data_IF_720553020059
#
_entry.id   IF_720553020059
#
_cell.length_a   1.000
_cell.length_b   1.000
_cell.length_c   1.000
_cell.angle_alpha   90.00
_cell.angle_beta   90.00
_cell.angle_gamma   90.00
#
_symmetry.space_group_name_H-M   'P 1'
#
loop_
_entity.id
_entity.type
_entity.pdbx_description
1 polymer ?
#
# COMPACT_ATOMS: atom_id res chain seq x y z
N UNK A 1 -18.50 -6.73 7.12
CA UNK A 1 -18.55 -8.35 6.07
C UNK A 1 -17.13 -7.38 4.88
N UNK A 2 -16.32 -8.46 4.31
CA UNK A 2 -15.29 -7.82 3.73
C UNK A 2 -16.05 -8.58 2.14
N UNK A 3 -16.50 -7.82 0.99
CA UNK A 3 -16.67 -8.60 -0.28
C UNK A 3 -16.58 -7.86 -1.04
N UNK A 4 -15.73 -7.16 -0.66
CA UNK A 4 -14.97 -5.59 -1.55
C UNK A 4 -13.60 -6.69 -2.24
N UNK A 5 -13.23 -6.39 -3.49
CA UNK A 5 -12.31 -7.18 -4.23
C UNK A 5 -11.21 -6.12 -4.14
N UNK A 6 -11.30 -4.83 -3.83
CA UNK A 6 -10.30 -3.99 -3.48
C UNK A 6 -9.52 -4.05 -2.10
N UNK A 7 -10.38 -4.69 -1.28
CA UNK A 7 -9.61 -5.06 0.09
C UNK A 7 -8.89 -6.31 0.09
N UNK A 8 -8.74 -6.70 -1.06
CA UNK A 8 -7.38 -8.07 -1.28
C UNK A 8 -6.27 -8.10 -0.69
N UNK A 9 -5.81 -6.65 -1.39
CA UNK A 9 -4.50 -6.43 -1.41
C UNK A 9 -3.85 -6.07 0.00
N UNK A 10 -5.11 -5.23 0.78
CA UNK A 10 -5.17 -4.87 2.46
C UNK A 10 -5.11 -6.00 2.86
N UNK A 11 -5.44 -7.29 2.97
CA UNK A 11 -5.67 -8.51 3.73
C UNK A 11 -4.33 -9.09 3.62
N UNK A 12 -3.77 -8.89 2.28
CA UNK A 12 -2.50 -9.50 1.67
C UNK A 12 -1.58 -9.35 2.67
N UNK A 13 -1.22 -7.88 2.62
CA UNK A 13 -0.48 -6.81 3.33
C UNK A 13 -0.51 -6.76 4.90
N UNK A 14 -1.28 -7.41 5.43
CA UNK A 14 -1.45 -7.59 6.64
C UNK A 14 -1.16 -9.27 7.35
N UNK A 15 -1.45 -10.15 6.56
CA UNK A 15 -0.83 -11.58 6.40
C UNK A 15 0.64 -11.49 6.10
N UNK A 16 1.43 -10.74 5.47
CA UNK A 16 2.46 -10.37 5.07
C UNK A 16 3.40 -9.91 6.20
N UNK A 17 2.67 -8.76 7.15
CA UNK A 17 2.93 -7.66 8.47
C UNK A 17 2.90 -9.30 9.11
N UNK A 18 2.10 -9.86 9.40
CA UNK A 18 2.11 -10.80 10.73
C UNK A 18 3.40 -12.04 10.69
N UNK A 19 3.47 -12.40 9.21
CA UNK A 19 4.44 -13.19 8.98
C UNK A 19 6.01 -12.96 9.46
N UNK A 20 5.70 -11.71 8.77
CA UNK A 20 7.53 -11.14 9.18
C UNK A 20 7.64 -10.24 10.17
N UNK A 21 6.38 -10.45 11.24
CA UNK A 21 6.30 -9.33 12.22
C UNK A 21 7.26 -7.90 12.01
N UNK A 22 6.55 -7.23 11.07
CA UNK A 22 6.34 -6.11 10.71
C UNK A 22 5.47 -5.33 10.42
N UNK A 23 5.59 -4.03 11.65
CA UNK A 23 3.84 -3.48 11.38
C UNK A 23 3.67 -2.52 10.07
N UNK A 24 2.80 -2.89 9.65
CA UNK A 24 2.41 -1.90 8.43
C UNK A 24 2.36 -0.32 9.29
N UNK A 25 2.82 0.52 7.82
CA UNK A 25 2.69 1.68 8.54
C UNK A 25 1.01 2.05 9.00
N UNK A 26 0.95 3.08 9.92
CA UNK A 26 -0.08 3.58 10.57
C UNK A 26 -1.10 4.48 9.43
N UNK A 27 0.24 5.25 8.56
CA UNK A 27 -0.67 6.27 8.12
C UNK A 27 -0.67 5.80 6.13
N UNK A 28 -0.78 4.57 5.92
CA UNK A 28 -0.87 3.71 4.80
C UNK A 28 -2.26 3.11 4.19
N UNK A 29 -2.79 3.65 3.61
CA UNK A 29 -4.04 3.01 2.67
C UNK A 29 -3.68 2.19 2.05
N UNK A 30 -4.53 0.95 1.76
CA UNK A 30 -3.97 -0.18 0.59
C UNK A 30 -5.25 -0.30 0.08
N UNK A 31 -4.94 -0.40 -1.46
CA UNK A 31 -6.15 -0.85 -1.99
C UNK A 31 -5.75 -1.82 -3.31
N UNK A 32 -6.49 -2.45 -3.83
CA UNK A 32 -6.20 -4.05 -4.68
C UNK A 32 -6.65 -5.28 -5.01
N UNK A 33 -7.09 -5.82 -5.78
CA UNK A 33 -7.72 -6.75 -6.04
C UNK A 33 -6.43 -7.87 -6.49
N UNK A 34 -6.32 -9.03 -5.61
CA UNK A 34 -5.25 -10.04 -5.78
C UNK A 34 -5.57 -11.12 -6.50
N UNK A 35 -5.05 -11.43 -7.85
CA UNK A 35 -5.41 -12.87 -8.34
C UNK A 35 -4.79 -14.23 -7.97
N UNK A 36 -4.81 -14.81 -8.87
CA UNK A 36 -4.49 -16.47 -8.19
C UNK A 36 -2.64 -16.91 -8.13
N UNK A 37 -2.22 -15.95 -8.81
CA UNK A 37 -0.91 -15.97 -8.94
C UNK A 37 -0.05 -15.11 -8.53
N UNK A 38 -1.02 -14.23 -7.31
CA UNK A 38 -0.46 -13.33 -6.82
C UNK A 38 -0.31 -12.06 -7.05
N UNK A 39 -0.87 -11.91 -8.58
CA UNK A 39 -0.87 -10.07 -8.77
C UNK A 39 -1.82 -9.35 -8.08
N UNK A 40 -1.47 -7.60 -7.90
CA UNK A 40 -2.39 -7.13 -8.00
C UNK A 40 -3.26 -6.75 -8.74
N UNK A 41 -4.41 -6.55 -8.86
CA UNK A 41 -5.05 -6.13 -10.57
C UNK A 41 -5.75 -4.60 -9.89
N UNK A 42 -5.98 -4.11 -11.28
CA UNK A 42 -6.34 -2.31 -10.87
C UNK A 42 -7.40 -2.41 -10.28
N UNK A 43 -8.15 -1.65 -9.64
CA UNK A 43 -9.07 -0.92 -8.63
C UNK A 43 -9.88 0.37 -9.78
N UNK A 44 -11.17 0.23 -9.27
CA UNK A 44 -11.68 1.46 -9.45
C UNK A 44 -11.62 2.19 -8.90
N UNK A 45 -11.37 3.96 -9.02
CA UNK A 45 -11.19 4.94 -8.18
C UNK A 45 -10.32 4.91 -7.64
N UNK A 46 -9.20 4.65 -7.94
CA UNK A 46 -7.53 4.45 -7.16
C UNK A 46 -7.47 5.91 -7.20
N UNK A 47 -7.40 6.71 -7.75
CA UNK A 47 -7.07 7.60 -7.46
C UNK A 47 -7.92 8.91 -6.35
N UNK A 48 -9.19 8.32 -6.28
CA UNK A 48 -10.34 8.73 -5.47
C UNK A 48 -10.35 8.59 -4.50
N UNK A 49 -9.57 7.11 -4.72
CA UNK A 49 -9.74 6.51 -2.70
C UNK A 49 -8.10 7.29 -2.39
N UNK A 50 -7.41 7.44 -2.97
CA UNK A 50 -6.02 8.03 -2.34
C UNK A 50 -6.51 9.52 -1.70
N UNK A 51 -7.57 10.07 -2.39
CA UNK A 51 -7.37 11.72 -2.45
C UNK A 51 -8.27 11.71 -0.55
N UNK A 52 -9.32 11.03 -0.95
CA UNK A 52 -10.12 10.45 0.36
C UNK A 52 -9.47 10.32 1.55
N UNK A 53 -8.35 9.50 1.50
CA UNK A 53 -7.62 8.91 2.21
C UNK A 53 -6.59 10.23 2.61
N UNK A 54 -6.62 10.69 2.08
CA UNK A 54 -5.66 12.16 2.36
C UNK A 54 -6.26 13.35 3.16
N UNK A 55 -7.17 13.71 2.73
CA UNK A 55 -8.80 14.00 3.73
C UNK A 55 -8.98 13.52 4.86
N UNK A 56 -8.49 12.41 5.50
CA UNK A 56 -9.15 11.81 6.79
C UNK A 56 -7.71 11.50 7.15
N UNK A 57 -6.17 12.02 7.01
CA UNK A 57 -5.34 11.98 7.63
C UNK A 57 -4.01 10.95 6.61
N UNK A 58 -4.65 10.23 6.14
CA UNK A 58 -3.47 9.40 5.69
C UNK A 58 -2.35 9.99 4.72
N UNK A 59 -1.69 9.31 4.69
CA UNK A 59 -0.09 10.00 3.73
C UNK A 59 0.76 9.27 3.16
N UNK A 60 0.47 8.09 2.69
CA UNK A 60 1.06 7.03 2.00
C UNK A 60 -0.40 6.04 1.21
N UNK A 61 -0.24 5.55 -0.20
CA UNK A 61 -1.17 4.65 -0.26
C UNK A 61 -0.36 3.65 -1.59
N UNK A 62 -0.81 2.28 -0.91
CA UNK A 62 -0.16 1.33 -1.94
C UNK A 62 -1.26 1.07 -2.93
N UNK A 63 -0.87 1.52 -4.00
CA UNK A 63 -1.87 0.63 -5.11
C UNK A 63 -1.27 0.29 -6.15
N UNK A 64 -2.39 -0.58 -7.08
CA UNK A 64 -1.89 -1.25 -8.35
C UNK A 64 -1.07 -0.25 -9.19
N UNK A 65 -0.27 -0.88 -9.43
CA UNK A 65 1.04 -0.32 -10.86
C UNK A 65 0.22 -0.13 -12.02
N UNK A 66 -0.55 -1.80 -12.50
CA UNK A 66 -1.55 -1.75 -13.96
C UNK A 66 -1.99 -0.53 -13.60
N UNK A 67 -2.17 0.38 -14.71
CA UNK A 67 -2.79 1.22 -15.47
C UNK A 67 -2.19 2.35 -15.34
N UNK A 68 -1.29 2.81 -14.31
CA UNK A 68 -0.31 3.76 -13.92
C UNK A 68 0.28 4.13 -15.24
N UNK A 69 0.77 3.44 -15.84
CA UNK A 69 1.87 3.81 -16.93
C UNK A 69 1.19 4.83 -17.75
N UNK A 70 -0.38 4.66 -18.10
CA UNK A 70 -0.88 5.00 -18.75
C UNK A 70 -2.06 6.32 -17.91
N UNK A 71 -2.59 6.16 -17.11
CA UNK A 71 -2.77 7.45 -16.26
C UNK A 71 -2.15 7.30 -14.60
N UNK A 72 -0.80 8.08 -14.69
CA UNK A 72 -0.02 8.12 -13.17
C UNK A 72 -1.33 8.95 -12.32
N UNK A 73 -1.10 8.21 -11.07
CA UNK A 73 -1.80 8.53 -10.09
C UNK A 73 -1.00 9.46 -9.16
N UNK A 74 -1.16 11.11 -9.55
CA UNK A 74 -0.42 11.63 -8.38
C UNK A 74 -1.50 12.53 -7.65
N UNK A 75 -1.59 12.67 -6.35
CA UNK A 75 -2.41 13.10 -4.97
C UNK A 75 -1.34 13.64 -4.08
N UNK A 76 -1.59 15.20 -4.36
CA UNK A 76 -1.03 16.19 -3.43
C UNK A 76 -1.00 15.91 -1.80
N UNK A 77 0.05 15.75 -0.96
CA UNK A 77 -0.06 15.14 -0.03
C UNK A 77 0.06 13.55 0.56
N UNK A 78 0.15 12.73 -0.83
CA UNK A 78 0.06 11.79 -0.74
C UNK A 78 1.47 11.10 -1.43
N UNK A 79 1.87 9.97 -0.76
CA UNK A 79 3.23 9.23 -1.78
C UNK A 79 2.39 7.77 -1.74
N UNK A 80 2.62 7.77 -2.86
CA UNK A 80 1.97 6.69 -3.80
C UNK A 80 2.80 5.46 -4.09
N UNK A 81 2.48 4.24 -3.90
CA UNK A 81 3.73 3.28 -3.80
C UNK A 81 2.47 2.38 -5.20
N UNK A 82 3.62 2.00 -6.06
CA UNK A 82 2.87 1.45 -7.17
C UNK A 82 3.09 -0.31 -6.81
N UNK A 83 1.99 -1.04 -6.80
CA UNK A 83 2.05 -2.26 -6.34
C UNK A 83 1.79 -3.63 -7.63
N UNK A 84 2.44 -4.45 -8.06
CA UNK A 84 2.17 -5.10 -9.16
C UNK A 84 2.11 -6.61 -8.25
N UNK A 85 2.93 -7.37 -7.25
CA UNK A 85 2.28 -8.39 -6.83
C UNK A 85 2.10 -8.41 -5.60
N UNK A 86 2.44 -9.71 -4.63
CA UNK A 86 2.06 -9.61 -3.14
C UNK A 86 3.75 -9.44 -2.47
N UNK A 87 4.95 -9.55 -3.32
CA UNK A 87 5.67 -9.83 -3.00
C UNK A 87 6.64 -8.38 -2.57
N UNK A 88 6.04 -7.20 -3.61
CA UNK A 88 5.64 -5.88 -3.61
C UNK A 88 5.91 -5.31 -1.92
N UNK A 89 4.67 -6.25 -0.99
CA UNK A 89 3.93 -5.95 0.13
C UNK A 89 5.69 -6.29 0.95
N UNK A 90 6.44 -7.18 0.49
CA UNK A 90 7.33 -7.65 1.59
C UNK A 90 8.54 -6.48 1.41
N UNK A 91 8.83 -5.78 0.12
CA UNK A 91 9.44 -5.06 0.23
C UNK A 91 9.33 -3.58 0.34
N UNK A 92 7.84 -3.31 0.71
CA UNK A 92 7.39 -2.28 1.43
C UNK A 92 7.81 -2.18 2.45
N UNK A 93 7.38 -3.50 3.43
CA UNK A 93 7.67 -3.61 4.80
C UNK A 93 9.14 -3.36 4.98
N UNK A 94 9.85 -3.99 4.39
CA UNK A 94 11.26 -4.38 5.09
C UNK A 94 12.12 -2.51 4.36
N UNK A 95 11.84 -2.10 3.71
CA UNK A 95 11.91 -0.34 3.11
C UNK A 95 11.42 0.36 4.57
N UNK A 96 9.67 0.28 4.94
CA UNK A 96 9.40 0.60 6.35
C UNK A 96 10.08 0.49 7.24
N UNK A 97 10.32 -0.68 7.93
CA UNK A 97 11.05 -1.11 9.34
C UNK A 97 12.50 -0.25 8.78
N UNK A 98 12.91 -0.40 7.90
CA UNK A 98 14.67 0.17 7.89
C UNK A 98 14.40 2.00 8.53
N UNK A 99 13.57 2.19 7.52
CA UNK A 99 13.23 3.98 7.62
C UNK A 99 12.72 4.32 9.40
N UNK A 100 12.26 3.12 9.78
CA UNK A 100 11.75 3.30 11.11
C UNK A 100 13.08 3.32 11.94
N UNK A 101 13.52 2.73 11.94
CA UNK A 101 15.35 2.03 13.09
C UNK A 101 15.96 3.57 12.57
N UNK A 102 16.16 3.74 11.24
CA UNK A 102 17.24 5.01 11.03
C UNK A 102 16.72 5.85 11.55
N UNK A 103 15.04 6.30 11.84
CA UNK A 103 14.49 7.38 12.58
C UNK A 103 15.02 7.77 13.84
N UNK A 104 15.46 6.19 14.57
CA UNK A 104 15.34 6.03 15.85
C UNK A 104 16.82 6.00 16.52
N UNK A 105 17.44 5.71 15.59
CA UNK A 105 19.15 5.62 15.60
C UNK A 105 19.74 7.36 15.61
N UNK A 106 18.74 7.75 14.97
CA UNK A 106 19.34 10.06 14.67
C UNK A 106 18.51 10.60 16.21
N UNK A 107 17.68 10.05 16.38
CA UNK A 107 16.86 10.88 18.25
C UNK A 107 18.22 10.41 19.23
N UNK A 108 18.77 9.36 19.03
CA UNK A 108 19.72 9.14 19.73
C UNK A 108 21.39 10.29 20.47
#
# INVERSE_FOLDING_TARGET
RIDEPAADAAIALALCSSIKDIPVPHDMIVAGEVGLSGEVRAVSFAKERAKEAVRIGFTRAALPKRGMSRYPIDVEGCSVYPISGVYDFLVLLSKSAKQGKNENEQTI
#
